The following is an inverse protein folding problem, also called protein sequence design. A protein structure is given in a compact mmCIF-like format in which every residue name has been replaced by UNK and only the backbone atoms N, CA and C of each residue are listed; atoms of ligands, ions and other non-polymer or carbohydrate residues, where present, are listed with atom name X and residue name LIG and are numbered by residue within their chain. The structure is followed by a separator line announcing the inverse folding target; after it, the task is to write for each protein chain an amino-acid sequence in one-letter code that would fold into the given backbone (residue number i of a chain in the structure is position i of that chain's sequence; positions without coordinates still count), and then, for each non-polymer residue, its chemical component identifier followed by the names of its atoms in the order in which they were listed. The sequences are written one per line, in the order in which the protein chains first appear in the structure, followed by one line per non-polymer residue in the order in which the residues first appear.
data_IF_365921314131
#
_entry.id   IF_365921314131
#
_cell.length_a   1.000
_cell.length_b   1.000
_cell.length_c   1.000
_cell.angle_alpha   90.00
_cell.angle_beta   90.00
_cell.angle_gamma   90.00
#
_symmetry.space_group_name_H-M   'P 1'
#
loop_
_entity.id
_entity.type
_entity.pdbx_description
1 polymer ?
#
# COMPACT_ATOMS: atom_id res chain seq x y z
N UNK A 1 -0.61 31.98 42.03
CA UNK A 1 -1.15 32.33 40.23
C UNK A 1 -1.57 31.26 39.94
N UNK A 2 -2.63 31.43 39.83
CA UNK A 2 -3.40 30.04 39.00
C UNK A 2 -3.42 30.69 37.29
N UNK A 3 -2.83 29.38 36.63
CA UNK A 3 -3.35 29.38 35.35
C UNK A 3 -3.23 27.59 34.64
N UNK A 4 -3.81 26.94 35.36
CA UNK A 4 -5.06 25.64 34.52
C UNK A 4 -4.87 26.13 32.74
N UNK A 5 -4.47 25.32 32.07
CA UNK A 5 -5.62 24.88 31.05
C UNK A 5 -5.08 22.94 31.26
N UNK A 6 -6.23 22.28 31.50
CA UNK A 6 -6.80 21.08 31.08
C UNK A 6 -7.77 21.32 30.34
N UNK A 7 -7.79 20.97 29.26
CA UNK A 7 -9.08 20.40 28.59
C UNK A 7 -8.53 19.84 27.06
N UNK A 8 -8.25 18.60 27.22
CA UNK A 8 -9.30 17.85 26.55
C UNK A 8 -9.44 17.83 24.81
N UNK A 9 -9.47 17.07 24.20
CA UNK A 9 -9.60 16.82 22.71
C UNK A 9 -8.89 15.46 22.98
N UNK A 10 -9.08 14.30 24.00
CA UNK A 10 -10.00 12.62 23.21
C UNK A 10 -10.32 12.10 21.80
N UNK A 11 -9.34 11.67 21.42
CA UNK A 11 -8.94 11.43 19.96
C UNK A 11 -9.08 9.71 20.28
N UNK A 12 -9.52 8.68 20.39
CA UNK A 12 -9.38 7.53 20.58
C UNK A 12 -8.21 6.86 19.32
N UNK A 13 -7.07 7.10 20.05
CA UNK A 13 -5.63 6.34 19.44
C UNK A 13 -5.81 5.07 19.59
N UNK A 14 -6.46 4.31 20.08
CA UNK A 14 -6.36 2.72 20.38
C UNK A 14 -6.57 1.87 19.04
N UNK A 15 -5.12 2.21 18.46
CA UNK A 15 -4.73 0.99 17.45
C UNK A 15 -3.36 0.21 17.82
N UNK A 16 -3.35 0.11 19.02
CA UNK A 16 -1.88 -0.52 19.46
C UNK A 16 -2.17 -1.39 20.45
N UNK A 17 -3.25 -1.95 20.75
CA UNK A 17 -3.54 -3.39 21.38
C UNK A 17 -3.72 -4.20 20.39
N UNK A 18 -2.30 -4.90 20.37
CA UNK A 18 -1.95 -5.90 19.81
C UNK A 18 -2.38 -7.65 20.71
N UNK A 19 -4.07 -7.69 20.31
CA UNK A 19 -4.24 -9.33 20.72
C UNK A 19 -4.35 -10.19 19.35
N UNK A 20 -3.32 -11.00 19.99
CA UNK A 20 -3.07 -12.26 19.25
C UNK A 20 -4.35 -12.69 18.39
N UNK A 21 -3.77 -12.13 16.95
CA UNK A 21 -4.79 -13.12 16.38
C UNK A 21 -5.81 -11.54 15.58
N UNK A 22 -5.84 -10.70 16.29
CA UNK A 22 -6.58 -9.59 15.05
C UNK A 22 -5.85 -8.76 14.55
N UNK A 23 -5.93 -8.40 13.22
CA UNK A 23 -5.61 -7.79 12.38
C UNK A 23 -6.24 -6.62 12.71
N UNK A 24 -5.33 -4.85 12.71
CA UNK A 24 -5.96 -4.16 13.41
C UNK A 24 -5.13 -2.89 12.46
N UNK A 25 -5.40 -1.34 11.92
CA UNK A 25 -5.26 -0.39 11.80
C UNK A 25 -5.38 -0.85 10.02
N UNK A 26 -3.82 -0.65 8.96
CA UNK A 26 -3.88 -0.58 7.79
C UNK A 26 -3.73 -2.23 7.64
N UNK A 27 -3.18 -3.26 8.51
CA UNK A 27 -3.29 -4.34 7.94
C UNK A 27 -5.01 -5.22 7.82
N UNK A 28 -5.95 -4.70 8.40
CA UNK A 28 -6.97 -5.31 8.52
C UNK A 28 -7.63 -5.23 7.15
N UNK A 29 -7.26 -4.01 6.29
CA UNK A 29 -8.03 -3.38 5.03
C UNK A 29 -7.02 -3.65 4.17
N UNK A 30 -5.73 -4.20 4.00
CA UNK A 30 -4.87 -4.75 3.39
C UNK A 30 -5.06 -6.51 3.02
N UNK A 31 -4.91 -7.11 3.95
CA UNK A 31 -5.67 -8.47 4.11
C UNK A 31 -6.56 -8.38 4.14
N UNK A 32 -7.84 -9.09 3.33
CA UNK A 32 -8.86 -9.30 3.02
C UNK A 32 -9.58 -10.46 3.47
N UNK A 33 -8.91 -11.36 4.21
CA UNK A 33 -9.56 -12.32 5.18
C UNK A 33 -9.51 -12.43 6.59
N UNK A 34 -11.21 -12.15 6.78
CA UNK A 34 -11.41 -12.22 8.26
C UNK A 34 -10.58 -13.51 9.14
N UNK A 35 -10.92 -13.13 10.23
CA UNK A 35 -10.37 -14.50 11.70
C UNK A 35 -10.93 -15.62 11.57
N UNK A 36 -12.26 -15.43 11.00
CA UNK A 36 -13.20 -16.72 10.71
C UNK A 36 -12.96 -17.65 8.93
N UNK A 37 -12.66 -16.63 8.20
CA UNK A 37 -12.46 -17.73 7.12
C UNK A 37 -10.75 -17.96 7.13
N UNK A 38 -9.68 -17.38 7.76
CA UNK A 38 -8.38 -17.93 8.22
C UNK A 38 -8.61 -19.32 9.16
N UNK A 39 -9.51 -18.96 10.17
CA UNK A 39 -10.00 -20.64 10.86
C UNK A 39 -10.61 -21.52 9.73
N UNK A 40 -11.88 -21.42 9.08
CA UNK A 40 -12.31 -22.48 8.33
C UNK A 40 -11.16 -22.53 6.74
N UNK A 41 -10.43 -22.40 6.00
CA UNK A 41 -9.34 -22.77 5.04
C UNK A 41 -8.56 -23.17 6.20
N UNK A 42 -7.61 -23.26 7.63
CA UNK A 42 -6.92 -23.90 7.96
C UNK A 42 -7.47 -25.39 8.76
N UNK A 43 -8.77 -25.08 8.68
CA UNK A 43 -9.42 -26.35 9.05
C UNK A 43 -9.55 -27.27 7.99
N UNK A 44 -10.04 -26.91 6.70
CA UNK A 44 -10.25 -27.22 5.38
C UNK A 44 -8.47 -28.14 5.02
N UNK A 45 -7.00 -27.58 5.42
CA UNK A 45 -6.10 -27.96 5.38
C UNK A 45 -5.52 -28.70 5.93
N UNK A 46 -6.15 -29.25 7.20
CA UNK A 46 -6.02 -29.87 8.59
C UNK A 46 -5.02 -29.24 9.59
N UNK A 47 -5.13 -28.03 9.50
CA UNK A 47 -3.72 -27.46 10.39
C UNK A 47 -4.49 -26.45 11.77
N UNK A 48 -3.74 -26.11 12.75
CA UNK A 48 -4.85 -25.42 14.11
C UNK A 48 -4.79 -24.48 13.83
N UNK A 49 -3.54 -23.65 13.09
CA UNK A 49 -3.04 -22.16 13.21
C UNK A 49 -1.95 -22.07 12.39
N UNK A 50 -2.23 -20.61 12.30
CA UNK A 50 -1.23 -20.45 11.25
C UNK A 50 0.47 -20.36 11.14
N UNK A 51 0.77 -20.92 12.61
CA UNK A 51 2.18 -21.06 12.95
C UNK A 51 2.48 -22.41 12.56
N UNK A 52 1.46 -23.46 12.83
CA UNK A 52 1.55 -24.75 12.87
C UNK A 52 1.47 -25.26 10.50
N UNK A 53 1.03 -24.24 9.75
CA UNK A 53 1.03 -24.38 8.82
C UNK A 53 2.10 -23.93 8.22
N UNK A 54 2.66 -22.40 8.65
CA UNK A 54 3.86 -22.39 8.12
C UNK A 54 5.15 -23.03 8.42
N UNK A 55 5.22 -23.78 9.02
CA UNK A 55 6.55 -24.37 9.70
C UNK A 55 6.51 -25.98 8.65
N UNK A 56 5.52 -26.40 8.40
CA UNK A 56 4.89 -27.48 7.32
C UNK A 56 5.18 -27.21 6.11
N UNK A 57 5.29 -25.76 5.34
CA UNK A 57 5.58 -25.41 4.29
C UNK A 57 7.02 -24.73 4.28
N UNK A 58 7.27 -24.05 5.18
CA UNK A 58 9.07 -23.41 5.40
C UNK A 58 9.96 -24.20 6.16
N UNK A 59 10.66 -24.66 5.25
CA UNK A 59 11.96 -25.75 5.94
C UNK A 59 12.63 -24.74 7.26
N UNK A 60 12.71 -25.30 8.19
CA UNK A 60 13.07 -25.15 9.57
C UNK A 60 14.45 -23.89 9.50
N UNK A 61 15.23 -24.61 8.46
CA UNK A 61 16.76 -23.76 8.19
C UNK A 61 16.87 -22.73 7.63
N UNK A 62 15.46 -22.45 6.82
CA UNK A 62 15.02 -21.09 6.31
C UNK A 62 14.59 -19.87 6.79
N UNK A 63 13.44 -20.67 7.93
CA UNK A 63 12.76 -19.95 8.33
C UNK A 63 13.39 -19.10 9.39
N UNK A 64 13.58 -17.20 9.27
CA UNK A 64 14.03 -16.54 10.17
C UNK A 64 13.45 -16.16 11.45
N UNK A 65 13.56 -16.82 12.59
CA UNK A 65 12.98 -16.00 14.12
C UNK A 65 13.22 -14.85 14.22
N UNK A 66 14.32 -14.08 13.88
CA UNK A 66 14.21 -12.65 14.31
C UNK A 66 13.42 -11.85 12.82
N UNK A 67 12.57 -10.92 13.60
CA UNK A 67 11.80 -10.28 12.21
C UNK A 67 13.25 -8.71 12.66
N UNK A 68 13.28 -8.19 11.30
CA UNK A 68 14.33 -7.06 12.04
C UNK A 68 13.48 -5.96 12.22
N UNK A 69 13.82 -5.07 13.11
CA UNK A 69 13.51 -3.73 13.47
C UNK A 69 12.70 -2.66 12.28
N UNK A 70 11.78 -2.45 11.99
CA UNK A 70 11.63 -1.90 11.14
C UNK A 70 10.28 -0.77 12.07
N UNK A 71 10.69 -0.16 13.02
CA UNK A 71 9.69 0.56 13.80
C UNK A 71 8.12 0.12 14.10
N UNK A 72 7.32 0.97 15.35
CA UNK A 72 6.46 1.05 15.06
C UNK A 72 5.63 1.34 14.04
N UNK A 73 3.92 0.69 13.95
CA UNK A 73 3.24 0.53 12.55
C UNK A 73 2.73 1.88 13.21
N UNK A 74 2.63 2.81 12.14
CA UNK A 74 1.79 3.72 11.88
C UNK A 74 0.17 3.57 11.20
N UNK A 75 -0.65 4.68 11.22
CA UNK A 75 -2.12 4.71 10.66
C UNK A 75 -1.87 5.46 9.36
N UNK A 76 -2.94 4.93 8.32
CA UNK A 76 -2.51 5.58 7.11
C UNK A 76 -2.47 7.63 7.50
N UNK A 77 -3.05 7.89 8.51
CA UNK A 77 -2.94 9.08 8.40
C UNK A 77 -1.90 9.80 8.81
N UNK A 78 -1.27 9.10 9.59
CA UNK A 78 -0.19 9.46 10.27
C UNK A 78 0.71 9.25 9.46
N UNK A 79 1.06 7.99 8.47
CA UNK A 79 1.47 7.46 7.47
C UNK A 79 1.79 8.79 6.29
N UNK A 80 0.44 9.20 6.22
CA UNK A 80 0.83 10.35 4.74
C UNK A 80 1.33 11.77 5.66
N UNK A 81 0.98 12.31 6.66
CA UNK A 81 1.46 13.24 7.52
C UNK A 81 3.12 13.13 7.43
N UNK A 82 3.41 11.92 7.73
CA UNK A 82 4.93 11.89 8.03
C UNK A 82 5.69 11.66 6.72
N UNK A 83 5.34 11.29 5.23
CA UNK A 83 5.54 11.26 4.04
C UNK A 83 5.63 12.99 3.54
N UNK A 84 4.59 13.68 3.70
CA UNK A 84 4.74 14.85 3.45
C UNK A 84 5.64 15.91 3.93
N UNK A 85 5.52 16.10 5.33
CA UNK A 85 6.75 16.57 6.19
C UNK A 85 8.15 15.71 5.60
N UNK A 86 8.79 14.76 5.18
CA UNK A 86 9.48 14.43 4.53
C UNK A 86 9.59 14.93 3.11
N UNK A 87 8.91 14.95 2.10
CA UNK A 87 8.68 15.35 1.01
C UNK A 87 8.38 16.78 0.83
N UNK A 88 7.82 18.03 2.00
CA UNK A 88 8.26 19.44 2.03
C UNK A 88 10.37 20.10 2.25
N UNK A 89 10.69 19.06 1.95
CA UNK A 89 12.44 19.35 2.75
C UNK A 89 12.69 19.44 1.21
N UNK A 90 12.00 18.66 -0.14
CA UNK A 90 12.85 19.01 -1.25
C UNK A 90 12.63 20.21 -1.70
N UNK A 91 13.64 20.73 -2.61
CA UNK A 91 13.82 21.78 -2.95
C UNK A 91 13.42 22.06 -4.66
N UNK A 92 11.86 22.42 -5.32
CA UNK A 92 11.78 22.31 -6.57
C UNK A 92 11.69 23.64 -7.44
N UNK A 93 13.06 23.76 -8.01
CA UNK A 93 13.33 24.15 -8.79
C UNK A 93 12.75 24.31 -10.15
N UNK A 94 12.91 25.55 -11.26
CA UNK A 94 12.87 25.60 -12.39
C UNK A 94 14.44 24.42 -13.31
N UNK A 95 14.70 23.53 -13.41
CA UNK A 95 15.66 22.37 -13.39
C UNK A 95 15.68 22.72 -15.25
N UNK A 96 16.84 23.23 -15.58
CA UNK A 96 17.51 23.17 -17.22
C UNK A 96 18.11 22.49 -17.42
N UNK A 97 18.55 21.25 -16.58
CA UNK A 97 20.47 20.53 -16.32
C UNK A 97 20.02 19.75 -18.02
N UNK A 98 19.17 19.16 -18.16
CA UNK A 98 18.93 18.60 -19.55
C UNK A 98 19.36 17.05 -19.01
N UNK A 99 19.43 16.27 -20.20
CA UNK A 99 20.30 15.17 -19.55
C UNK A 99 18.84 14.03 -20.02
N UNK A 100 18.28 13.98 -20.55
CA UNK A 100 16.83 13.49 -21.24
C UNK A 100 15.80 13.57 -20.24
N UNK A 101 16.23 14.28 -19.25
CA UNK A 101 14.31 14.98 -18.39
C UNK A 101 14.05 16.12 -19.33
N UNK A 102 13.17 16.54 -18.93
CA UNK A 102 12.45 17.67 -19.68
C UNK A 102 11.09 17.69 -19.11
N UNK A 103 10.92 19.17 -18.45
CA UNK A 103 10.04 19.33 -17.49
C UNK A 103 8.74 19.51 -18.16
N UNK A 104 7.61 18.50 -18.51
CA UNK A 104 6.48 18.66 -19.57
C UNK A 104 4.64 19.29 -18.57
N UNK A 105 4.30 19.74 -19.12
CA UNK A 105 2.72 20.34 -18.98
C UNK A 105 1.94 18.35 -18.61
N UNK A 106 1.33 17.97 -17.92
CA UNK A 106 1.03 16.61 -17.53
C UNK A 106 -0.53 17.87 -17.99
N UNK A 107 -1.82 17.04 -18.90
CA UNK A 107 -2.87 17.50 -18.79
C UNK A 107 -3.91 17.02 -17.44
N UNK A 108 -4.21 17.42 -16.63
CA UNK A 108 -5.21 17.57 -15.57
C UNK A 108 -6.57 16.57 -15.77
N UNK A 109 -6.45 16.20 -16.93
CA UNK A 109 -7.85 15.04 -17.20
C UNK A 109 -7.01 13.94 -17.18
N UNK A 110 -5.86 14.01 -17.79
CA UNK A 110 -4.76 12.38 -17.54
C UNK A 110 -4.73 12.26 -16.73
N UNK A 111 -4.17 13.27 -15.50
CA UNK A 111 -3.64 13.25 -14.38
C UNK A 111 -4.90 12.34 -13.61
N UNK A 112 -6.02 12.72 -13.15
CA UNK A 112 -7.14 12.67 -12.72
C UNK A 112 -7.64 11.34 -13.38
N UNK A 113 -8.12 10.99 -14.30
CA UNK A 113 -8.81 10.14 -15.04
C UNK A 113 -7.64 9.26 -15.37
N UNK A 114 -6.73 8.99 -15.68
CA UNK A 114 -5.69 7.53 -16.20
C UNK A 114 -4.38 7.66 -14.78
N UNK A 115 -4.18 8.30 -14.85
CA UNK A 115 -2.85 8.26 -13.94
C UNK A 115 -3.03 7.43 -11.75
N UNK A 116 -4.50 8.26 -11.60
CA UNK A 116 -4.80 8.64 -10.47
C UNK A 116 -6.08 7.62 -10.22
N UNK A 117 -6.59 7.13 -11.35
CA UNK A 117 -7.69 6.11 -11.30
C UNK A 117 -7.12 4.42 -11.45
N UNK A 118 -7.59 3.62 -10.36
CA UNK A 118 -6.98 2.65 -10.04
C UNK A 118 -7.53 1.31 -11.24
N UNK A 119 -8.42 1.52 -11.99
CA UNK A 119 -9.38 1.12 -12.94
C UNK A 119 -8.14 0.98 -14.25
N UNK A 120 -6.98 2.01 -13.88
CA UNK A 120 -5.87 2.14 -15.19
C UNK A 120 -4.32 1.73 -14.86
N UNK A 121 -4.32 1.83 -13.37
CA UNK A 121 -3.08 1.03 -12.71
C UNK A 121 -2.73 -0.47 -12.47
N UNK A 122 -4.22 -0.65 -11.68
CA UNK A 122 -4.62 -1.77 -10.87
C UNK A 122 -3.96 -2.79 -11.77
N UNK A 123 -4.34 -3.15 -13.27
CA UNK A 123 -4.28 -4.42 -14.47
C UNK A 123 -3.16 -4.75 -14.37
N UNK A 124 -2.71 -5.86 -14.78
CA UNK A 124 -1.50 -5.88 -15.05
C UNK A 124 -1.22 -6.57 -16.72
N UNK A 125 -0.37 -6.77 -17.27
CA UNK A 125 -0.09 -7.32 -18.64
C UNK A 125 -1.18 -8.17 -19.18
N UNK A 126 -1.75 -7.44 -20.43
CA UNK A 126 -2.96 -7.80 -21.16
C UNK A 126 -2.86 -9.24 -21.79
N UNK A 127 -2.67 -10.15 -20.76
CA UNK A 127 -2.68 -11.50 -21.53
C UNK A 127 -4.04 -12.12 -21.74
N UNK A 128 -4.81 -11.60 -21.65
CA UNK A 128 -6.52 -11.89 -21.72
C UNK A 128 -6.75 -10.74 -23.03
N UNK A 129 -6.93 -10.65 -23.99
CA UNK A 129 -7.21 -9.77 -24.60
C UNK A 129 -8.52 -9.09 -24.98
N UNK A 130 -9.26 -10.11 -24.82
CA UNK A 130 -11.05 -9.68 -24.77
C UNK A 130 -11.25 -8.61 -23.73
N UNK A 131 -11.17 -8.68 -22.67
CA UNK A 131 -11.46 -8.01 -21.84
C UNK A 131 -10.37 -7.21 -20.95
N UNK A 132 -9.12 -6.54 -21.85
CA UNK A 132 -8.09 -5.51 -22.40
C UNK A 132 -8.21 -4.71 -23.33
N UNK A 133 -9.26 -4.60 -24.08
CA UNK A 133 -9.15 -3.74 -25.63
C UNK A 133 -8.95 -2.27 -25.67
N UNK A 134 -9.33 -1.28 -24.13
CA UNK A 134 -8.86 -0.18 -23.90
C UNK A 134 -7.59 0.13 -23.70
N UNK A 135 -6.68 -0.66 -22.90
CA UNK A 135 -5.19 -0.35 -22.96
C UNK A 135 -4.20 -0.84 -23.65
N UNK A 136 -4.57 -2.26 -25.06
CA UNK A 136 -4.65 -2.67 -25.92
C UNK A 136 -4.43 -1.33 -26.99
N UNK A 137 -5.62 -0.79 -27.18
CA UNK A 137 -5.80 0.64 -27.95
C UNK A 137 -4.46 1.61 -27.57
N UNK A 138 -4.66 1.80 -26.35
CA UNK A 138 -3.46 2.54 -25.67
C UNK A 138 -2.61 2.83 -25.88
N UNK A 139 -1.87 1.23 -26.48
CA UNK A 139 -0.73 0.61 -26.60
C UNK A 139 -0.44 0.85 -27.95
N UNK A 140 -1.71 1.18 -28.76
CA UNK A 140 -1.22 0.79 -30.46
C UNK A 140 -1.47 1.96 -30.65
N UNK A 141 -1.94 3.12 -30.25
CA UNK A 141 -1.93 4.18 -30.21
C UNK A 141 -0.49 5.18 -30.17
N UNK A 142 0.43 4.54 -28.70
CA UNK A 142 1.54 5.02 -28.62
C UNK A 142 2.06 4.42 -29.58
N UNK A 143 2.44 3.10 -30.45
CA UNK A 143 3.22 2.82 -31.34
C UNK A 143 3.11 3.62 -32.34
N UNK A 144 1.94 3.77 -32.77
CA UNK A 144 1.56 4.80 -34.29
C UNK A 144 1.97 6.21 -33.92
N UNK A 145 2.50 6.59 -32.64
CA UNK A 145 2.68 8.07 -32.39
C UNK A 145 4.11 7.89 -32.45
N UNK A 146 5.22 6.67 -32.32
CA UNK A 146 6.15 6.20 -31.87
C UNK A 146 6.84 6.11 -33.77
N UNK A 147 5.95 5.51 -34.50
CA UNK A 147 6.72 4.97 -35.53
C UNK A 147 6.54 6.22 -36.93
#
# INVERSE_FOLDING_TARGET
MKKNLKAENSSNDNYLTNVKGTLCGFAARHIGLSADDINHMLDILGYKDIDTFTEAVVPKNILNGDLPDIGEPLSEQSALKKLKEIAIKNIVVKSMIGQGYYSGYMPNVIKRNVFENPGWYTSYTPYQAEISQGRLEALINFQTMVA
#
